data_IF_905248409128
#
_entry.id   IF_905248409128
#
_cell.length_a   1.000
_cell.length_b   1.000
_cell.length_c   1.000
_cell.angle_alpha   90.00
_cell.angle_beta   90.00
_cell.angle_gamma   90.00
#
_symmetry.space_group_name_H-M   'P 1'
#
loop_
_entity.id
_entity.type
_entity.pdbx_description
1 polymer ?
#
# COMPACT_ATOMS: atom_id res chain seq x y z
N UNK A 1 -56.03 14.24 -53.12
CA UNK A 1 -55.83 14.42 -54.90
C UNK A 1 -54.48 13.61 -55.04
N UNK A 2 -55.20 11.71 -54.63
CA UNK A 2 -55.76 11.58 -55.77
C UNK A 2 -54.43 9.82 -55.42
N UNK A 3 -54.80 8.88 -55.50
CA UNK A 3 -54.67 7.50 -55.76
C UNK A 3 -54.92 7.40 -57.53
N UNK A 4 -54.57 6.55 -58.13
CA UNK A 4 -54.36 4.92 -57.63
C UNK A 4 -53.98 3.95 -58.08
N UNK A 5 -54.07 2.99 -57.30
CA UNK A 5 -53.89 1.52 -58.07
C UNK A 5 -52.95 1.04 -58.82
N UNK A 6 -53.39 -0.66 -58.66
CA UNK A 6 -52.41 -1.81 -58.95
C UNK A 6 -52.28 -2.96 -57.89
N UNK A 7 -53.32 -3.47 -57.58
CA UNK A 7 -54.16 -4.63 -57.24
C UNK A 7 -53.46 -6.12 -58.18
N UNK A 8 -53.13 -7.24 -57.41
CA UNK A 8 -53.08 -8.42 -57.67
C UNK A 8 -52.38 -9.67 -57.14
N UNK A 9 -53.35 -10.54 -57.06
CA UNK A 9 -52.91 -11.58 -55.65
C UNK A 9 -52.47 -12.97 -56.45
N UNK A 10 -51.65 -13.74 -55.79
CA UNK A 10 -51.76 -14.96 -55.68
C UNK A 10 -50.84 -16.32 -56.78
N UNK A 11 -50.30 -17.46 -56.21
CA UNK A 11 -50.81 -17.98 -55.35
C UNK A 11 -49.65 -18.75 -54.77
N UNK A 12 -49.28 -19.59 -53.48
CA UNK A 12 -48.81 -20.34 -52.84
C UNK A 12 -48.19 -21.55 -54.15
N UNK A 13 -46.95 -21.80 -53.22
CA UNK A 13 -46.10 -22.84 -53.69
C UNK A 13 -45.02 -23.07 -51.97
N UNK A 14 -45.31 -23.60 -51.27
CA UNK A 14 -44.62 -24.07 -49.72
C UNK A 14 -43.78 -25.34 -50.28
N UNK A 15 -42.70 -25.19 -50.45
CA UNK A 15 -41.89 -26.60 -50.40
C UNK A 15 -41.23 -27.18 -49.00
N UNK A 16 -42.44 -27.53 -48.39
CA UNK A 16 -42.21 -28.47 -47.05
C UNK A 16 -40.77 -29.06 -47.39
N UNK A 17 -39.83 -29.21 -47.11
CA UNK A 17 -38.73 -30.39 -46.76
C UNK A 17 -39.13 -30.60 -45.39
N UNK A 18 -38.90 -31.80 -44.45
CA UNK A 18 -38.92 -32.47 -43.73
C UNK A 18 -38.48 -31.51 -42.88
N UNK A 19 -38.98 -31.23 -41.78
CA UNK A 19 -38.54 -31.21 -40.45
C UNK A 19 -37.75 -31.80 -39.64
N UNK A 20 -37.17 -32.58 -39.53
CA UNK A 20 -36.21 -32.94 -38.49
C UNK A 20 -36.59 -32.48 -37.16
N UNK A 21 -37.39 -32.98 -36.74
CA UNK A 21 -38.43 -32.67 -35.06
C UNK A 21 -36.37 -33.15 -34.54
N UNK A 22 -36.04 -32.41 -34.61
CA UNK A 22 -34.96 -31.90 -33.09
C UNK A 22 -35.53 -31.88 -32.11
N UNK A 23 -36.18 -33.24 -31.34
CA UNK A 23 -36.68 -33.94 -30.12
C UNK A 23 -35.84 -33.11 -28.96
N UNK A 24 -36.11 -31.94 -28.78
CA UNK A 24 -35.38 -31.43 -27.21
C UNK A 24 -35.58 -32.21 -26.50
N UNK A 25 -34.85 -32.06 -25.09
CA UNK A 25 -34.80 -33.09 -24.14
C UNK A 25 -36.13 -32.98 -23.23
N UNK A 26 -36.39 -34.29 -23.05
CA UNK A 26 -37.65 -35.14 -22.14
C UNK A 26 -37.89 -33.86 -20.99
N UNK A 27 -37.94 -32.51 -20.40
CA UNK A 27 -37.28 -31.95 -19.51
C UNK A 27 -38.09 -32.29 -18.05
N UNK A 28 -39.57 -32.87 -18.41
CA UNK A 28 -40.71 -33.37 -17.31
C UNK A 28 -40.14 -34.75 -17.12
N UNK A 29 -39.54 -35.50 -17.75
CA UNK A 29 -39.00 -37.19 -17.36
C UNK A 29 -37.73 -37.10 -16.74
N UNK A 30 -37.20 -36.26 -17.49
CA UNK A 30 -35.76 -35.94 -16.73
C UNK A 30 -35.99 -35.41 -15.40
N UNK A 31 -36.29 -34.71 -14.99
CA UNK A 31 -36.59 -33.95 -13.70
C UNK A 31 -37.21 -34.89 -13.05
N UNK A 32 -38.02 -35.50 -13.50
CA UNK A 32 -38.96 -37.31 -12.57
C UNK A 32 -37.97 -38.10 -12.25
N UNK A 33 -36.87 -38.64 -13.09
CA UNK A 33 -36.14 -39.42 -13.34
C UNK A 33 -34.75 -39.44 -12.22
N UNK A 34 -34.29 -38.39 -12.67
CA UNK A 34 -33.01 -37.80 -11.76
C UNK A 34 -33.18 -36.51 -10.83
N UNK A 35 -34.23 -35.90 -11.23
CA UNK A 35 -34.58 -34.60 -9.98
C UNK A 35 -34.78 -35.23 -8.77
N UNK A 36 -35.50 -36.26 -8.18
CA UNK A 36 -36.33 -36.49 -7.20
C UNK A 36 -35.49 -37.04 -5.65
N UNK A 37 -35.66 -37.13 -5.07
CA UNK A 37 -35.12 -37.58 -3.97
C UNK A 37 -34.39 -38.89 -3.93
N UNK A 38 -34.73 -39.47 -4.11
CA UNK A 38 -34.11 -41.30 -4.56
C UNK A 38 -32.92 -40.83 -4.99
N UNK A 39 -32.83 -40.04 -6.24
CA UNK A 39 -31.87 -40.39 -7.63
C UNK A 39 -30.67 -39.09 -6.76
N UNK A 40 -31.14 -38.27 -5.84
CA UNK A 40 -30.14 -37.14 -5.31
C UNK A 40 -28.93 -37.35 -5.02
N UNK A 41 -28.11 -38.80 -4.25
CA UNK A 41 -27.00 -38.71 -3.86
C UNK A 41 -26.48 -39.63 -5.07
N UNK A 42 -26.94 -40.00 -6.11
CA UNK A 42 -26.22 -40.71 -7.13
C UNK A 42 -25.49 -39.42 -7.65
N UNK A 43 -26.87 -38.52 -8.35
CA UNK A 43 -26.59 -36.59 -9.05
C UNK A 43 -25.77 -36.17 -8.23
N UNK A 44 -25.83 -36.33 -6.97
CA UNK A 44 -24.59 -35.31 -6.41
C UNK A 44 -22.91 -35.79 -6.13
N UNK A 45 -23.09 -37.21 -6.33
CA UNK A 45 -21.74 -37.71 -7.00
C UNK A 45 -21.22 -37.36 -8.25
N UNK A 46 -22.18 -37.31 -9.25
CA UNK A 46 -21.77 -37.05 -10.21
C UNK A 46 -21.40 -35.63 -10.03
N UNK A 47 -21.64 -34.87 -9.99
CA UNK A 47 -21.32 -33.52 -9.87
C UNK A 47 -20.40 -33.41 -8.87
N UNK A 48 -20.23 -33.82 -8.12
CA UNK A 48 -19.23 -33.81 -7.23
C UNK A 48 -17.82 -34.30 -8.23
N UNK A 49 -17.83 -34.99 -9.14
CA UNK A 49 -16.76 -35.95 -10.04
C UNK A 49 -16.87 -34.90 -11.24
N UNK A 50 -18.14 -34.27 -11.61
CA UNK A 50 -18.06 -33.15 -12.61
C UNK A 50 -17.09 -31.88 -12.05
N UNK A 51 -17.15 -31.40 -11.01
CA UNK A 51 -16.86 -30.52 -10.37
C UNK A 51 -15.09 -30.41 -10.04
N UNK A 52 -14.44 -31.91 -10.00
CA UNK A 52 -13.19 -32.39 -9.99
C UNK A 52 -12.86 -32.35 -11.49
N UNK A 53 -13.34 -32.36 -12.35
CA UNK A 53 -12.69 -32.51 -13.63
C UNK A 53 -12.95 -33.61 -13.90
N UNK A 54 -13.14 -34.75 -13.32
CA UNK A 54 -13.06 -36.24 -13.61
C UNK A 54 -13.87 -36.66 -14.83
N UNK A 55 -13.47 -37.77 -15.72
CA UNK A 55 -14.02 -38.08 -16.26
C UNK A 55 -15.85 -38.74 -15.52
N UNK A 56 -16.65 -38.78 -16.52
CA UNK A 56 -17.43 -39.40 -16.12
C UNK A 56 -18.06 -41.27 -16.31
N UNK A 57 -17.14 -41.79 -16.03
CA UNK A 57 -16.91 -43.16 -16.53
C UNK A 57 -16.48 -44.06 -15.38
N UNK A 58 -16.84 -45.03 -15.15
CA UNK A 58 -16.61 -46.10 -14.16
C UNK A 58 -17.53 -46.15 -12.86
N UNK A 59 -17.39 -47.20 -11.99
CA UNK A 59 -18.00 -47.14 -10.79
C UNK A 59 -18.04 -46.08 -9.91
N UNK A 60 -19.43 -45.61 -9.18
CA UNK A 60 -19.57 -44.96 -8.04
C UNK A 60 -20.20 -45.55 -7.35
N UNK A 61 -20.32 -45.16 -5.69
CA UNK A 61 -20.95 -46.45 -4.74
C UNK A 61 -21.29 -45.40 -3.40
N UNK A 62 -22.01 -45.82 -2.83
CA UNK A 62 -23.46 -45.62 -2.35
C UNK A 62 -23.16 -46.56 -1.05
N UNK A 63 -23.12 -45.95 0.18
CA UNK A 63 -22.89 -46.46 1.46
C UNK A 63 -24.60 -46.57 2.07
N UNK A 64 -24.89 -47.59 2.14
CA UNK A 64 -26.05 -47.69 3.03
C UNK A 64 -27.08 -47.09 2.44
N UNK A 65 -27.48 -48.05 1.07
CA UNK A 65 -28.60 -46.86 0.08
C UNK A 65 -29.76 -47.53 0.71
N UNK A 66 -30.89 -46.80 0.41
CA UNK A 66 -32.34 -46.72 1.05
C UNK A 66 -33.01 -47.67 0.10
N UNK A 67 -34.41 -48.38 0.74
CA UNK A 67 -34.96 -49.09 -0.75
C UNK A 67 -35.04 -48.44 -2.05
N UNK A 68 -36.07 -47.22 -1.46
CA UNK A 68 -36.39 -46.14 -2.46
C UNK A 68 -35.01 -45.85 -3.39
N UNK A 69 -33.69 -45.68 -2.90
CA UNK A 69 -32.51 -45.27 -3.73
C UNK A 69 -32.62 -46.41 -4.52
N UNK A 70 -32.76 -47.63 -4.39
CA UNK A 70 -32.50 -48.76 -5.13
C UNK A 70 -33.40 -49.23 -6.39
N UNK A 71 -34.48 -49.10 -5.80
CA UNK A 71 -35.58 -48.83 -6.78
C UNK A 71 -35.53 -48.23 -7.61
N UNK A 72 -35.27 -46.73 -7.42
CA UNK A 72 -34.76 -45.28 -8.56
C UNK A 72 -33.57 -45.98 -9.29
N UNK A 73 -32.56 -46.55 -8.44
CA UNK A 73 -31.41 -47.33 -9.78
C UNK A 73 -31.90 -48.25 -10.34
N UNK A 74 -32.46 -48.81 -10.38
CA UNK A 74 -33.43 -50.04 -11.07
C UNK A 74 -34.32 -49.26 -11.91
N UNK A 75 -34.89 -48.68 -11.93
CA UNK A 75 -35.45 -47.81 -13.03
C UNK A 75 -34.96 -47.69 -13.59
N UNK A 76 -33.91 -46.74 -13.82
CA UNK A 76 -32.96 -46.02 -14.42
C UNK A 76 -31.99 -47.15 -15.28
N UNK A 77 -31.70 -48.18 -14.70
CA UNK A 77 -30.40 -48.87 -15.84
C UNK A 77 -31.12 -50.15 -15.90
N UNK A 78 -32.77 -50.17 -16.10
CA UNK A 78 -33.23 -51.34 -16.70
C UNK A 78 -32.95 -52.68 -15.63
N UNK A 79 -32.15 -52.81 -15.08
CA UNK A 79 -31.37 -54.35 -13.97
C UNK A 79 -31.63 -53.74 -12.60
N UNK A 80 -31.76 -55.13 -12.13
CA UNK A 80 -31.72 -55.03 -10.68
C UNK A 80 -30.38 -54.83 -9.54
N UNK A 81 -29.83 -53.77 -9.17
CA UNK A 81 -28.73 -53.78 -8.43
C UNK A 81 -28.54 -54.78 -7.43
N UNK A 82 -26.97 -55.10 -7.25
CA UNK A 82 -27.06 -56.18 -6.42
C UNK A 82 -27.45 -55.96 -5.01
N UNK A 83 -27.66 -56.96 -3.90
CA UNK A 83 -28.24 -56.88 -2.80
C UNK A 83 -26.87 -56.50 -1.52
N UNK A 84 -26.09 -56.47 -1.99
CA UNK A 84 -24.97 -56.15 -1.09
C UNK A 84 -25.27 -54.77 -0.47
N UNK A 85 -23.91 -54.43 0.44
CA UNK A 85 -24.47 -53.34 1.65
C UNK A 85 -24.01 -52.00 1.16
N UNK A 86 -23.59 -51.59 0.31
CA UNK A 86 -23.35 -50.87 -0.84
C UNK A 86 -23.96 -50.66 -2.25
N UNK A 87 -24.95 -49.67 -3.27
CA UNK A 87 -24.91 -49.34 -4.30
C UNK A 87 -23.70 -49.16 -5.01
N UNK A 88 -23.71 -49.75 -6.37
CA UNK A 88 -22.37 -49.46 -7.23
C UNK A 88 -23.34 -49.44 -8.35
N UNK A 89 -22.96 -47.61 -9.11
CA UNK A 89 -23.77 -47.33 -10.53
C UNK A 89 -22.45 -46.94 -11.11
N UNK A 90 -22.50 -47.94 -12.18
CA UNK A 90 -21.21 -47.51 -13.69
C UNK A 90 -22.19 -46.40 -13.97
N UNK A 91 -21.61 -45.43 -14.68
CA UNK A 91 -21.29 -44.27 -14.64
C UNK A 91 -21.55 -43.97 -16.53
N UNK A 92 -20.80 -45.01 -16.92
CA UNK A 92 -20.74 -45.59 -18.62
C UNK A 92 -21.95 -46.17 -18.81
N UNK A 93 -22.73 -46.97 -18.03
CA UNK A 93 -24.30 -47.53 -18.29
C UNK A 93 -25.31 -46.30 -17.72
N UNK A 94 -24.80 -45.48 -16.91
CA UNK A 94 -25.95 -44.40 -16.89
C UNK A 94 -26.49 -43.53 -17.56
N UNK A 95 -24.66 -43.58 -18.37
CA UNK A 95 -24.94 -42.16 -19.53
C UNK A 95 -25.45 -42.71 -20.66
N UNK A 96 -24.96 -43.93 -21.39
CA UNK A 96 -25.63 -44.35 -22.47
C UNK A 96 -27.13 -44.73 -22.06
N UNK A 97 -27.71 -44.84 -20.89
CA UNK A 97 -29.22 -45.05 -20.32
C UNK A 97 -29.66 -43.66 -20.98
N UNK A 98 -29.35 -42.20 -20.26
CA UNK A 98 -30.03 -41.24 -20.46
C UNK A 98 -29.39 -40.40 -21.93
N UNK A 99 -28.57 -40.98 -22.62
CA UNK A 99 -28.79 -41.15 -24.40
C UNK A 99 -29.99 -41.95 -24.87
N UNK A 100 -30.15 -42.88 -24.89
CA UNK A 100 -30.41 -43.90 -25.55
C UNK A 100 -32.10 -43.51 -25.47
N UNK A 101 -32.25 -43.24 -23.74
CA UNK A 101 -33.96 -43.20 -23.48
C UNK A 101 -34.71 -41.66 -23.77
N UNK A 102 -33.63 -40.92 -24.47
CA UNK A 102 -34.22 -39.54 -24.93
C UNK A 102 -34.03 -39.04 -23.53
N UNK A 103 -33.77 -39.08 -22.36
CA UNK A 103 -33.83 -38.14 -21.42
C UNK A 103 -32.67 -36.94 -21.49
N UNK A 104 -31.85 -36.94 -22.35
CA UNK A 104 -31.20 -36.08 -23.18
C UNK A 104 -30.19 -36.46 -23.76
N UNK A 105 -30.24 -35.95 -24.86
CA UNK A 105 -29.36 -36.24 -25.90
C UNK A 105 -27.73 -36.03 -25.86
N UNK A 106 -27.23 -34.96 -25.08
CA UNK A 106 -25.63 -34.55 -24.74
C UNK A 106 -25.10 -35.21 -23.77
N UNK A 107 -25.94 -36.62 -22.90
CA UNK A 107 -25.77 -37.39 -21.95
C UNK A 107 -25.77 -36.88 -20.49
N UNK A 108 -25.25 -37.72 -19.59
CA UNK A 108 -25.54 -37.58 -17.99
C UNK A 108 -25.14 -36.18 -17.53
N UNK A 109 -24.05 -35.65 -18.19
CA UNK A 109 -23.33 -34.48 -17.83
C UNK A 109 -24.02 -33.38 -18.00
N UNK A 110 -25.04 -33.25 -18.89
CA UNK A 110 -25.53 -32.39 -19.55
C UNK A 110 -26.94 -32.30 -19.00
N UNK A 111 -27.26 -33.57 -18.69
CA UNK A 111 -28.84 -33.76 -17.77
C UNK A 111 -28.44 -33.71 -16.39
N UNK A 112 -27.65 -33.64 -15.86
CA UNK A 112 -26.91 -32.94 -14.37
C UNK A 112 -27.24 -31.39 -14.40
N UNK A 113 -26.41 -30.94 -15.44
CA UNK A 113 -26.56 -29.35 -15.71
C UNK A 113 -27.69 -28.96 -15.89
N UNK A 114 -28.50 -29.18 -16.84
CA UNK A 114 -29.86 -29.18 -16.43
C UNK A 114 -30.83 -29.32 -15.33
N UNK A 115 -30.60 -30.16 -14.31
CA UNK A 115 -30.98 -30.52 -13.56
C UNK A 115 -30.72 -29.13 -12.41
N UNK A 116 -29.29 -29.04 -12.12
CA UNK A 116 -28.75 -28.61 -10.64
C UNK A 116 -27.79 -27.29 -11.44
N UNK A 117 -27.84 -26.53 -12.85
CA UNK A 117 -27.53 -25.68 -13.35
C UNK A 117 -26.31 -25.92 -12.97
N UNK A 118 -25.01 -25.52 -14.68
CA UNK A 118 -23.55 -25.10 -14.67
C UNK A 118 -22.65 -25.91 -13.57
N UNK A 119 -22.05 -26.71 -13.80
CA UNK A 119 -21.26 -27.33 -12.69
C UNK A 119 -19.79 -27.10 -13.05
N UNK A 120 -19.17 -26.05 -12.51
CA UNK A 120 -17.55 -25.21 -12.98
C UNK A 120 -16.89 -26.29 -12.49
N UNK A 121 -15.62 -26.31 -13.11
CA UNK A 121 -14.45 -27.45 -12.28
C UNK A 121 -13.91 -26.64 -11.49
N UNK A 122 -13.87 -26.88 -10.52
CA UNK A 122 -13.00 -26.21 -9.12
C UNK A 122 -12.04 -26.16 -9.37
N UNK A 123 -10.96 -26.57 -10.14
CA UNK A 123 -9.92 -26.75 -10.07
C UNK A 123 -9.39 -24.93 -11.40
N UNK A 124 -10.42 -25.22 -12.26
CA UNK A 124 -10.16 -24.12 -13.58
C UNK A 124 -10.68 -23.08 -12.70
N UNK A 125 -12.06 -22.63 -11.93
CA UNK A 125 -12.50 -21.88 -11.36
C UNK A 125 -11.27 -21.01 -10.44
N UNK A 126 -10.61 -21.99 -9.58
CA UNK A 126 -9.15 -21.48 -8.66
C UNK A 126 -8.13 -20.91 -10.00
N UNK A 127 -8.13 -21.39 -10.57
CA UNK A 127 -6.68 -21.37 -11.85
C UNK A 127 -7.14 -19.68 -12.38
N UNK A 128 -9.05 -19.73 -12.45
CA UNK A 128 -9.05 -18.67 -13.25
C UNK A 128 -9.18 -17.30 -12.47
N UNK A 129 -9.84 -17.59 -11.03
CA UNK A 129 -9.21 -16.60 -10.18
C UNK A 129 -8.12 -16.02 -9.44
N UNK A 130 -7.35 -17.17 -9.51
CA UNK A 130 -5.65 -17.08 -9.21
C UNK A 130 -5.26 -15.82 -10.41
N UNK A 131 -5.09 -16.40 -11.82
CA UNK A 131 -5.04 -15.61 -12.86
C UNK A 131 -5.58 -14.38 -13.31
N UNK A 132 -7.14 -13.94 -12.39
CA UNK A 132 -7.77 -12.53 -13.09
C UNK A 132 -6.99 -11.64 -11.57
N UNK A 133 -6.53 -12.53 -10.00
CA UNK A 133 -5.78 -11.79 -9.68
C UNK A 133 -4.20 -11.50 -9.71
N UNK A 134 -3.46 -12.24 -10.51
CA UNK A 134 -2.25 -11.65 -10.88
C UNK A 134 -2.38 -10.55 -12.35
N UNK A 135 -3.30 -10.79 -12.70
CA UNK A 135 -3.33 -9.87 -13.87
C UNK A 135 -3.96 -8.29 -13.03
N UNK A 136 -4.20 -8.16 -11.94
CA UNK A 136 -4.90 -7.15 -11.22
C UNK A 136 -3.45 -6.92 -10.52
N UNK A 137 -2.48 -7.25 -9.94
CA UNK A 137 -1.84 -7.11 -9.22
C UNK A 137 -0.48 -6.73 -10.07
N UNK A 138 -0.41 -7.24 -11.34
CA UNK A 138 1.21 -7.14 -12.14
C UNK A 138 0.90 -5.61 -12.40
N UNK A 139 0.50 -4.31 -12.49
CA UNK A 139 0.77 -2.89 -12.69
C UNK A 139 1.94 -2.58 -11.04
N UNK A 140 1.19 -3.44 -9.77
CA UNK A 140 2.51 -3.06 -8.48
C UNK A 140 3.11 -3.76 -8.70
N UNK A 141 3.47 -4.47 -8.77
CA UNK A 141 4.80 -5.49 -9.40
C UNK A 141 5.89 -4.59 -9.96
N UNK A 142 5.00 -4.47 -11.28
CA UNK A 142 5.65 -3.36 -12.66
C UNK A 142 6.37 -1.66 -12.03
N UNK A 143 5.85 -1.38 -10.77
CA UNK A 143 6.23 -0.29 -9.85
C UNK A 143 7.43 -0.75 -9.44
N UNK A 144 7.13 -2.46 -8.15
CA UNK A 144 8.48 -2.20 -7.32
C UNK A 144 9.88 -2.22 -8.36
N UNK A 145 9.53 -3.00 -9.60
CA UNK A 145 10.42 -3.17 -10.67
C UNK A 145 11.29 -2.47 -10.64
N UNK A 146 10.44 -0.52 -10.96
CA UNK A 146 11.15 0.60 -11.25
C UNK A 146 11.48 1.53 -10.43
N UNK A 147 10.66 1.31 -9.32
CA UNK A 147 11.48 2.27 -7.99
C UNK A 147 12.04 0.82 -6.68
N UNK A 148 12.98 0.81 -6.77
CA UNK A 148 13.66 0.18 -5.79
C UNK A 148 13.30 0.30 -4.52
N UNK A 149 13.23 1.51 -4.00
CA UNK A 149 12.49 2.28 -2.30
C UNK A 149 11.34 1.48 -2.41
N UNK A 150 10.52 1.16 -3.40
CA UNK A 150 9.34 0.67 -3.39
C UNK A 150 9.08 -1.16 -3.34
N UNK A 151 10.18 -1.47 -3.79
CA UNK A 151 10.42 -2.63 -4.37
C UNK A 151 9.78 -3.96 -3.07
N UNK A 152 10.45 -3.90 -1.93
CA UNK A 152 10.17 -4.66 -0.89
C UNK A 152 8.63 -4.85 0.00
N UNK A 153 8.09 -3.31 -0.31
CA UNK A 153 6.45 -3.00 0.15
C UNK A 153 5.80 -3.71 -1.05
N UNK A 154 5.92 -3.55 -2.40
CA UNK A 154 5.13 -3.91 -3.52
C UNK A 154 4.97 -5.22 -3.47
N UNK A 155 6.28 -6.40 -3.15
CA UNK A 155 7.04 -7.78 -3.13
C UNK A 155 5.76 -8.25 -1.46
N UNK A 156 5.51 -7.37 -0.45
CA UNK A 156 5.09 -8.10 0.37
C UNK A 156 3.89 -8.88 0.65
N UNK A 157 3.59 -10.07 1.54
CA UNK A 157 2.57 -10.59 1.16
C UNK A 157 1.69 -9.85 2.46
N UNK A 158 1.74 -8.81 3.07
CA UNK A 158 1.00 -8.21 3.56
C UNK A 158 -0.09 -7.33 2.71
N UNK A 159 0.97 -6.73 2.05
CA UNK A 159 0.65 -5.90 0.73
C UNK A 159 -0.52 -6.43 -0.28
N UNK A 160 -0.02 -7.27 -0.35
CA UNK A 160 -1.28 -8.43 -1.37
C UNK A 160 -2.57 -8.56 -0.70
N UNK A 161 -2.47 -9.38 0.80
CA UNK A 161 -3.14 -9.27 1.46
C UNK A 161 -4.36 -8.17 2.14
N UNK A 162 -4.04 -6.93 1.93
CA UNK A 162 -4.58 -5.53 2.39
C UNK A 162 -5.79 -5.10 0.87
N UNK A 163 -4.93 -5.37 -0.59
CA UNK A 163 -5.08 -4.98 -1.50
C UNK A 163 -6.58 -5.94 -1.92
N UNK A 164 -6.66 -7.01 -0.82
CA UNK A 164 -7.19 -8.34 -1.10
C UNK A 164 -8.93 -7.91 -0.10
N UNK A 165 -8.58 -7.75 0.96
CA UNK A 165 -9.01 -7.46 2.08
C UNK A 165 -10.15 -5.53 1.36
N UNK A 166 -9.10 -4.87 0.70
CA UNK A 166 -10.03 -3.99 0.69
C UNK A 166 -10.51 -3.67 -0.14
N UNK A 167 -10.37 -4.80 -1.01
CA UNK A 167 -11.48 -4.43 -2.60
C UNK A 167 -12.63 -6.00 -3.11
N UNK A 168 -12.34 -6.86 -1.73
CA UNK A 168 -13.07 -8.00 -2.02
C UNK A 168 -13.18 -8.70 -3.25
N UNK A 169 -13.46 -8.05 -4.78
CA UNK A 169 -13.12 -8.96 -5.92
C UNK A 169 -11.99 -8.36 -6.31
N UNK A 170 -11.26 -8.91 -8.16
CA UNK A 170 -10.94 -8.52 -8.75
C UNK A 170 -11.26 -7.49 -9.51
N UNK A 171 -11.95 -7.36 -10.02
CA UNK A 171 -12.88 -5.97 -10.70
C UNK A 171 -12.53 -4.51 -9.97
N UNK A 172 -12.84 -5.28 -8.47
CA UNK A 172 -12.92 -3.86 -7.64
C UNK A 172 -11.06 -3.33 -7.52
N UNK A 173 -10.43 -4.11 -7.19
CA UNK A 173 -9.16 -4.53 -6.94
C UNK A 173 -8.58 -3.73 -8.08
N UNK A 174 -8.86 -3.72 -9.63
CA UNK A 174 -8.19 -3.26 -10.95
C UNK A 174 -7.83 -2.06 -11.01
N UNK A 175 -9.09 -1.07 -10.51
CA UNK A 175 -9.13 0.37 -10.45
C UNK A 175 -8.23 0.93 -9.21
N UNK A 176 -8.49 -0.20 -8.02
CA UNK A 176 -7.65 0.12 -6.84
C UNK A 176 -6.32 0.55 -6.95
N UNK A 177 -5.77 -0.53 -7.85
CA UNK A 177 -4.26 -0.94 -7.74
C UNK A 177 -3.78 0.52 -8.82
N UNK A 178 -4.61 0.50 -10.07
CA UNK A 178 -4.32 1.75 -11.27
C UNK A 178 -4.54 3.05 -10.15
N UNK A 179 -4.94 3.38 -9.52
CA UNK A 179 -4.92 4.92 -9.16
C UNK A 179 -3.57 4.38 -7.81
N UNK A 180 -3.66 3.38 -7.32
CA UNK A 180 -2.42 3.10 -5.96
C UNK A 180 -0.75 3.30 -6.50
N UNK A 181 -1.24 2.81 -8.27
CA UNK A 181 0.55 2.18 -9.05
C UNK A 181 0.44 4.60 -9.63
N UNK A 182 -0.51 5.06 -9.67
CA UNK A 182 -0.44 6.75 -10.11
C UNK A 182 -0.14 7.05 -8.75
N UNK A 183 -0.45 7.14 -7.94
CA UNK A 183 -0.48 8.06 -6.67
C UNK A 183 1.10 7.59 -6.19
N UNK A 184 1.50 6.29 -5.96
CA UNK A 184 2.63 6.16 -5.70
C UNK A 184 4.23 6.53 -6.68
N UNK A 185 3.64 6.24 -7.82
CA UNK A 185 4.52 6.88 -8.70
C UNK A 185 4.77 8.49 -8.74
N UNK A 186 3.59 9.39 -8.08
CA UNK A 186 3.77 10.95 -7.91
C UNK A 186 4.49 11.14 -6.53
N UNK A 187 5.08 10.26 -6.08
CA UNK A 187 5.65 10.89 -4.69
C UNK A 187 7.05 9.96 -4.53
N UNK A 188 8.04 10.89 -4.10
CA UNK A 188 7.31 11.47 -3.34
C UNK A 188 7.47 13.22 -4.25
N UNK A 189 6.15 13.84 -3.03
CA UNK A 189 5.77 15.14 -3.69
C UNK A 189 6.93 16.59 -3.20
N UNK A 190 6.63 17.90 -3.77
CA UNK A 190 7.01 18.86 -3.45
C UNK A 190 6.14 19.85 -2.84
N UNK A 191 5.45 19.56 -2.01
CA UNK A 191 4.23 20.48 -1.17
C UNK A 191 3.15 20.24 -2.08
N UNK A 192 2.87 19.60 -2.63
CA UNK A 192 1.04 19.33 -3.08
C UNK A 192 0.52 19.02 -2.02
N UNK A 193 -0.57 19.92 -2.16
CA UNK A 193 -1.88 19.79 -1.97
C UNK A 193 -2.56 17.91 -1.68
N UNK A 194 -2.95 17.79 -0.72
CA UNK A 194 -3.80 15.94 -1.24
C UNK A 194 -4.98 15.86 -1.89
N UNK A 195 -5.73 17.02 -2.28
CA UNK A 195 -7.18 17.11 -2.67
C UNK A 195 -6.59 16.83 -4.18
N UNK A 196 -5.23 17.90 -4.39
CA UNK A 196 -4.65 18.18 -5.64
C UNK A 196 -4.15 16.79 -6.02
N UNK A 197 -3.17 15.92 -5.68
CA UNK A 197 -2.87 15.08 -5.59
C UNK A 197 -3.95 14.01 -6.02
N UNK A 198 -4.66 13.52 -4.94
CA UNK A 198 -5.98 12.65 -5.47
C UNK A 198 -6.14 13.32 -6.90
N UNK A 199 -6.74 14.49 -6.90
CA UNK A 199 -7.57 14.86 -8.20
C UNK A 199 -6.71 14.93 -9.47
N UNK A 200 -5.56 15.05 -9.38
CA UNK A 200 -4.44 14.46 -10.26
C UNK A 200 -4.31 13.08 -10.82
N UNK A 201 -3.86 12.13 -10.06
CA UNK A 201 -3.87 10.98 -10.15
C UNK A 201 -5.01 10.07 -10.33
N UNK A 202 -6.65 10.33 -9.80
CA UNK A 202 -7.27 9.52 -10.12
C UNK A 202 -8.51 9.90 -10.68
N UNK A 203 -8.38 11.43 -10.98
CA UNK A 203 -9.91 11.79 -11.16
C UNK A 203 -10.79 12.55 -10.01
N UNK A 204 -10.51 12.02 -9.35
CA UNK A 204 -11.46 12.71 -7.88
C UNK A 204 -10.54 13.40 -6.71
N UNK A 205 -11.35 14.15 -6.35
CA UNK A 205 -10.14 14.99 -5.15
C UNK A 205 -10.10 14.78 -3.84
N UNK A 206 -11.34 13.85 -3.33
CA UNK A 206 -11.63 12.99 -2.67
C UNK A 206 -11.25 11.44 -2.39
N UNK A 207 -10.02 10.76 -3.48
CA UNK A 207 -10.01 9.60 -3.78
C UNK A 207 -9.18 8.98 -2.39
N UNK A 208 -8.38 10.34 -1.52
CA UNK A 208 -7.60 9.80 -0.37
C UNK A 208 -7.48 10.42 0.70
N UNK A 209 -8.86 10.27 0.79
CA UNK A 209 -9.40 11.49 2.26
C UNK A 209 -9.26 9.91 3.30
N UNK A 210 -9.55 10.42 4.58
CA UNK A 210 -9.46 9.36 5.43
C UNK A 210 -9.86 7.85 5.97
N UNK A 211 -11.00 7.56 5.30
CA UNK A 211 -11.93 6.48 5.29
C UNK A 211 -11.73 6.00 3.74
N UNK A 212 -10.99 6.26 2.77
CA UNK A 212 -10.79 5.10 1.77
C UNK A 212 -9.34 4.46 1.65
N UNK A 213 -10.05 3.27 0.89
CA UNK A 213 -8.89 1.84 0.45
C UNK A 213 -7.95 2.49 0.07
N UNK A 214 -8.15 3.39 -1.05
CA UNK A 214 -6.84 3.79 -1.25
C UNK A 214 -5.67 4.66 -1.04
N UNK A 215 -6.13 5.68 0.70
CA UNK A 215 -5.53 6.31 0.91
C UNK A 215 -4.66 5.49 2.44
N UNK A 216 -5.50 4.23 2.73
CA UNK A 216 -5.10 3.51 3.92
C UNK A 216 -3.53 2.47 2.66
N UNK A 217 -3.86 2.32 1.80
CA UNK A 217 -2.93 1.76 0.34
C UNK A 217 -2.04 2.17 0.55
N UNK A 218 -1.80 3.74 0.08
CA UNK A 218 -0.75 4.34 -0.21
C UNK A 218 -0.11 4.71 1.29
N UNK A 219 -0.50 5.04 2.65
CA UNK A 219 -0.07 5.28 3.58
C UNK A 219 0.67 4.45 4.26
N UNK A 220 0.43 2.75 3.92
CA UNK A 220 1.36 1.94 4.11
C UNK A 220 2.30 2.36 3.11
N UNK A 221 2.42 2.49 1.83
CA UNK A 221 3.61 2.00 1.26
C UNK A 221 4.70 3.58 2.28
N UNK A 222 3.85 4.52 2.32
CA UNK A 222 4.62 5.30 2.58
C UNK A 222 4.94 5.10 4.30
N UNK A 223 4.76 4.85 4.61
CA UNK A 223 5.10 4.44 6.22
C UNK A 223 6.58 3.17 6.23
N UNK A 224 6.42 2.00 4.92
CA UNK A 224 7.69 1.64 4.67
C UNK A 224 8.71 2.19 4.10
N UNK A 225 8.56 2.88 3.20
CA UNK A 225 9.50 4.02 2.65
C UNK A 225 10.43 5.09 3.34
N UNK A 226 8.87 6.16 3.48
CA UNK A 226 9.77 7.47 4.00
C UNK A 226 9.36 7.53 5.70
N UNK A 227 8.99 6.37 6.23
CA UNK A 227 8.88 7.32 7.45
C UNK A 227 9.94 6.11 8.53
N UNK A 228 10.97 7.12 9.05
CA UNK A 228 11.90 7.23 9.93
C UNK A 228 11.83 6.20 11.16
N UNK A 229 10.72 5.69 11.62
CA UNK A 229 11.23 5.13 13.07
C UNK A 229 10.03 4.52 13.22
N UNK A 230 9.80 4.04 14.86
CA UNK A 230 8.73 3.56 15.10
C UNK A 230 7.79 4.21 16.10
N UNK A 231 8.39 5.09 15.64
CA UNK A 231 8.08 6.44 16.87
C UNK A 231 6.80 7.18 16.07
N UNK A 232 5.19 6.65 15.82
CA UNK A 232 4.34 7.55 15.58
C UNK A 232 3.68 8.31 16.32
N UNK A 233 2.91 9.38 16.26
CA UNK A 233 2.03 10.48 16.98
C UNK A 233 0.89 8.70 17.42
N UNK A 234 0.62 9.21 18.92
CA UNK A 234 -0.65 8.83 18.94
C UNK A 234 -1.91 8.73 18.83
N UNK A 235 -2.25 9.61 17.96
CA UNK A 235 -3.68 10.27 17.64
C UNK A 235 -3.08 10.13 16.45
N UNK A 236 -4.60 9.04 15.74
CA UNK A 236 -4.28 8.28 14.34
C UNK A 236 -4.47 9.99 13.44
N UNK A 237 -4.88 10.79 13.49
CA UNK A 237 -5.22 11.79 12.84
C UNK A 237 -3.50 12.76 12.44
N UNK A 238 -2.90 13.23 13.50
CA UNK A 238 -2.02 13.60 13.76
C UNK A 238 -0.58 12.65 12.82
N UNK A 239 -1.06 11.19 13.00
CA UNK A 239 0.06 10.05 12.42
C UNK A 239 -0.55 10.48 10.70
N UNK A 240 -1.29 10.28 10.21
CA UNK A 240 -1.78 10.73 9.03
C UNK A 240 -1.46 11.28 8.44
N UNK A 241 -1.23 12.56 9.01
CA UNK A 241 -0.58 14.15 8.64
C UNK A 241 1.11 14.20 8.80
N UNK A 242 1.41 13.15 9.72
CA UNK A 242 2.78 13.17 9.42
C UNK A 242 3.17 12.11 8.60
N UNK A 243 2.48 10.89 8.02
CA UNK A 243 2.59 10.78 6.38
C UNK A 243 2.56 11.12 5.36
N UNK A 244 1.70 11.91 5.37
CA UNK A 244 1.81 12.50 4.07
C UNK A 244 2.16 13.70 3.97
N UNK A 245 2.97 14.38 5.39
CA UNK A 245 3.84 15.03 4.94
C UNK A 245 5.10 15.10 5.07
N UNK A 246 5.74 13.88 4.99
CA UNK A 246 7.01 12.61 5.32
C UNK A 246 7.36 12.28 3.59
N UNK A 247 5.92 12.47 2.84
CA UNK A 247 6.18 12.25 1.19
C UNK A 247 6.19 13.43 0.41
N UNK A 248 6.04 14.13 1.01
CA UNK A 248 6.35 15.68 0.84
C UNK A 248 4.44 16.06 0.07
N UNK A 249 3.37 15.94 0.66
CA UNK A 249 1.74 15.70 0.34
C UNK A 249 1.43 16.60 1.62
N UNK A 250 1.04 18.01 1.32
CA UNK A 250 0.48 18.82 2.32
C UNK A 250 -1.01 18.25 2.27
N UNK A 251 -1.19 18.56 3.58
CA UNK A 251 -2.29 18.21 4.19
C UNK A 251 -3.61 19.48 4.07
N UNK A 252 -2.39 20.58 5.19
CA UNK A 252 -2.30 22.00 5.98
C UNK A 252 -1.26 22.56 5.77
N UNK A 253 -1.79 23.44 4.94
CA UNK A 253 -0.34 24.95 4.83
C UNK A 253 -0.08 25.37 6.41
N UNK A 254 -0.68 25.58 7.38
CA UNK A 254 -0.52 26.10 8.90
C UNK A 254 -0.13 24.68 10.22
N UNK A 255 -0.69 23.56 9.70
CA UNK A 255 0.26 22.57 10.02
C UNK A 255 1.11 22.14 9.97
N UNK A 256 2.19 22.49 8.42
CA UNK A 256 3.18 22.49 8.41
C UNK A 256 3.90 23.41 8.58
N UNK A 257 4.65 22.90 9.72
CA UNK A 257 5.79 24.27 10.23
C UNK A 257 7.41 23.95 10.60
N UNK A 258 8.25 25.10 10.62
CA UNK A 258 9.45 24.84 10.86
C UNK A 258 10.24 25.24 11.73
N UNK A 259 11.19 25.21 12.85
CA UNK A 259 11.50 25.94 14.18
C UNK A 259 12.97 26.48 13.74
N UNK A 260 12.88 27.97 14.01
CA UNK A 260 14.07 29.06 13.29
C UNK A 260 14.58 29.81 14.88
N UNK A 261 16.35 29.80 14.03
CA UNK A 261 16.94 30.85 15.33
C UNK A 261 17.57 31.45 14.53
N UNK A 262 17.54 32.96 14.22
CA UNK A 262 18.55 34.08 13.87
C UNK A 262 18.36 33.57 12.27
N UNK A 263 17.49 33.03 11.61
CA UNK A 263 17.19 32.92 10.42
C UNK A 263 16.34 33.82 9.84
N UNK A 264 16.75 34.96 9.27
CA UNK A 264 16.08 36.08 8.56
C UNK A 264 16.29 36.23 6.71
N UNK A 265 15.62 36.55 6.48
CA UNK A 265 15.11 36.64 4.84
C UNK A 265 15.90 38.02 5.07
N UNK A 266 16.09 37.96 3.04
CA UNK A 266 16.43 39.79 2.89
C UNK A 266 15.27 40.65 3.01
N UNK A 267 15.76 41.85 3.02
CA UNK A 267 14.78 42.99 3.05
C UNK A 267 14.15 42.76 1.79
N UNK A 268 12.47 43.41 2.24
CA UNK A 268 11.79 43.26 0.95
C UNK A 268 10.75 42.21 0.66
N UNK A 269 11.01 41.29 1.41
CA UNK A 269 9.33 40.20 1.82
C UNK A 269 8.94 40.45 2.54
N UNK A 270 7.64 39.86 2.62
CA UNK A 270 6.84 39.53 3.22
C UNK A 270 7.73 38.69 4.83
N UNK A 271 8.39 37.49 4.77
CA UNK A 271 9.10 36.60 5.47
C UNK A 271 9.79 37.38 6.22
N UNK A 272 11.09 38.73 5.46
CA UNK A 272 11.64 39.55 6.29
C UNK A 272 10.88 40.34 7.59
N UNK A 273 9.83 40.60 7.61
CA UNK A 273 9.07 41.28 8.77
C UNK A 273 8.80 40.34 9.88
N UNK A 274 8.63 39.39 9.30
CA UNK A 274 8.68 38.26 10.62
C UNK A 274 9.80 38.06 11.10
N UNK A 275 10.78 37.59 10.29
CA UNK A 275 12.05 36.76 10.56
C UNK A 275 12.95 37.98 11.43
N UNK A 276 13.37 38.75 10.91
CA UNK A 276 14.21 40.09 11.32
C UNK A 276 14.09 40.44 12.67
N UNK A 277 12.67 41.04 13.07
CA UNK A 277 13.04 41.10 14.55
C UNK A 277 13.43 40.09 15.48
N UNK A 278 12.82 38.91 15.25
CA UNK A 278 13.24 37.68 15.77
C UNK A 278 14.32 37.34 16.15
N UNK A 279 15.15 37.21 14.36
CA UNK A 279 16.67 37.31 14.53
C UNK A 279 17.27 38.71 15.26
N UNK A 280 16.90 39.21 15.59
CA UNK A 280 17.28 40.56 16.52
C UNK A 280 17.37 40.48 17.68
N UNK A 281 16.52 40.13 17.86
CA UNK A 281 16.30 39.72 19.72
C UNK A 281 16.86 38.12 20.07
N UNK A 282 17.59 37.50 19.31
CA UNK A 282 17.57 36.21 19.53
C UNK A 282 16.61 34.86 20.08
N UNK A 283 15.37 35.13 19.38
CA UNK A 283 13.77 34.67 19.64
C UNK A 283 13.66 33.22 18.85
N UNK A 284 13.32 32.07 19.50
CA UNK A 284 12.84 31.37 18.20
C UNK A 284 11.69 31.95 17.32
N UNK A 285 11.49 31.43 16.37
CA UNK A 285 10.53 31.77 15.45
C UNK A 285 9.87 29.96 14.87
N UNK A 286 8.42 30.44 14.85
CA UNK A 286 7.71 29.10 13.98
C UNK A 286 7.27 29.60 12.75
N UNK A 287 7.79 29.26 11.53
CA UNK A 287 7.12 29.16 10.15
C UNK A 287 6.55 28.13 9.96
N UNK A 288 5.00 28.65 9.32
CA UNK A 288 4.40 27.68 8.77
C UNK A 288 4.93 28.09 7.02
N UNK A 289 4.65 26.61 6.60
CA UNK A 289 4.58 26.83 5.23
C UNK A 289 3.86 27.73 4.33
N UNK A 290 2.61 28.14 5.20
CA UNK A 290 1.71 29.48 3.75
C UNK A 290 2.57 30.96 4.11
N UNK A 291 3.52 31.05 5.33
CA UNK A 291 4.48 31.65 5.37
C UNK A 291 5.59 31.42 4.22
N UNK A 292 6.10 30.78 4.06
CA UNK A 292 7.16 30.60 3.23
C UNK A 292 6.99 30.54 1.80
N UNK A 293 5.58 29.93 1.69
CA UNK A 293 4.86 29.37 0.18
C UNK A 293 4.32 31.08 -0.53
N UNK A 294 4.36 31.69 0.08
CA UNK A 294 3.27 33.48 -0.43
C UNK A 294 4.49 33.98 -1.67
N UNK A 295 5.69 33.87 -1.16
CA UNK A 295 7.01 34.60 -2.30
C UNK A 295 7.84 33.40 -2.08
N UNK A 296 8.66 34.04 -3.53
CA UNK A 296 9.82 33.19 -3.18
C UNK A 296 11.17 34.26 -2.38
N UNK A 297 11.34 33.98 -1.02
CA UNK A 297 12.07 35.17 -0.07
C UNK A 297 12.99 34.26 -0.76
N UNK A 298 14.48 34.97 -0.35
CA UNK A 298 15.69 34.98 -0.95
C UNK A 298 16.51 35.40 0.39
N UNK A 299 17.52 34.71 1.17
CA UNK A 299 18.34 34.56 2.45
C UNK A 299 19.48 35.01 2.15
N UNK A 300 20.39 35.48 3.19
CA UNK A 300 21.94 35.56 3.20
C UNK A 300 22.57 34.42 2.95
N UNK A 301 23.70 34.52 2.35
CA UNK A 301 24.92 33.56 2.27
C UNK A 301 25.47 33.30 3.11
N UNK A 302 25.71 31.78 3.63
CA UNK A 302 26.97 32.10 5.08
C UNK A 302 26.39 30.41 5.28
N UNK A 303 26.73 29.89 6.71
CA UNK A 303 26.80 28.74 6.85
C UNK A 303 25.52 28.77 7.76
N UNK A 304 24.38 27.50 7.75
CA UNK A 304 23.04 27.21 8.64
C UNK A 304 23.08 26.44 9.46
N UNK A 305 23.30 26.16 10.33
CA UNK A 305 23.47 25.19 11.24
C UNK A 305 22.31 24.25 11.48
N UNK A 306 22.01 23.44 11.43
CA UNK A 306 20.28 22.16 11.08
C UNK A 306 20.38 20.79 11.87
N UNK A 307 19.41 21.40 13.03
CA UNK A 307 19.49 20.08 14.23
C UNK A 307 18.06 19.51 14.17
N UNK A 308 18.39 18.32 14.67
CA UNK A 308 16.68 17.58 14.77
C UNK A 308 15.92 17.91 15.93
N UNK A 309 16.33 18.50 17.10
CA UNK A 309 15.84 18.09 18.26
C UNK A 309 15.38 19.46 18.52
N UNK A 310 14.23 20.18 18.99
CA UNK A 310 13.83 21.20 19.21
C UNK A 310 14.81 22.19 20.62
N UNK A 311 15.26 20.75 21.60
CA UNK A 311 16.31 21.11 22.56
C UNK A 311 17.66 22.01 22.43
N UNK A 312 17.89 21.72 21.25
CA UNK A 312 19.27 22.31 21.02
C UNK A 312 19.02 23.68 20.60
N UNK A 313 17.95 24.03 19.94
CA UNK A 313 17.52 24.88 19.73
C UNK A 313 17.18 25.94 20.66
N UNK A 314 16.64 25.73 21.60
CA UNK A 314 16.57 26.62 22.62
C UNK A 314 17.50 26.97 23.28
N UNK A 315 17.93 26.05 23.91
CA UNK A 315 19.73 26.28 24.47
C UNK A 315 20.65 26.86 23.47
N UNK A 316 20.86 27.10 22.35
CA UNK A 316 21.11 27.71 21.92
C UNK A 316 20.73 29.27 22.16
N UNK A 317 19.23 29.61 21.86
CA UNK A 317 18.74 31.13 21.95
C UNK A 317 18.84 31.09 23.46
N UNK A 318 18.95 30.41 24.57
CA UNK A 318 19.22 30.78 25.78
C UNK A 318 20.25 31.44 26.17
N UNK A 319 21.48 30.56 25.38
CA UNK A 319 22.93 30.81 25.67
C UNK A 319 23.60 31.57 25.19
N UNK A 320 23.55 31.72 23.40
CA UNK A 320 23.58 33.10 22.94
C UNK A 320 22.64 33.57 22.15
N UNK A 321 21.23 33.85 21.94
CA UNK A 321 20.82 34.68 21.99
C UNK A 321 20.73 35.45 20.11
N UNK A 322 21.05 36.64 19.87
CA UNK A 322 21.32 37.38 18.86
C UNK A 322 22.55 36.46 18.14
N UNK A 323 23.39 36.54 19.14
CA UNK A 323 24.90 35.94 18.51
C UNK A 323 25.09 34.71 18.17
N UNK A 324 23.84 33.92 18.59
CA UNK A 324 23.87 32.25 17.83
C UNK A 324 23.71 32.79 16.18
N UNK A 325 24.81 31.67 15.34
CA UNK A 325 25.06 31.66 13.80
C UNK A 325 23.04 31.28 13.70
N UNK A 326 22.82 31.25 12.23
CA UNK A 326 21.31 30.54 11.82
C UNK A 326 21.45 29.32 12.14
N UNK A 327 20.12 29.00 12.61
CA UNK A 327 19.84 27.72 12.94
C UNK A 327 18.50 27.25 12.73
N UNK A 328 18.22 25.82 12.28
CA UNK A 328 16.62 25.58 11.99
C UNK A 328 16.93 24.30 12.45
N UNK A 329 15.50 23.91 13.15
CA UNK A 329 14.93 22.60 13.78
C UNK A 329 14.21 21.80 13.04
N UNK A 330 14.88 20.69 12.67
CA UNK A 330 13.32 20.06 11.90
C UNK A 330 12.56 19.38 12.80
N UNK A 331 12.67 19.38 13.77
CA UNK A 331 12.22 18.57 14.82
C UNK A 331 11.47 17.06 14.51
N UNK A 332 12.18 16.19 14.34
CA UNK A 332 12.47 14.58 13.75
C UNK A 332 12.28 14.73 12.19
N UNK A 333 10.93 13.63 11.57
CA UNK A 333 10.95 13.73 10.28
C UNK A 333 10.84 15.57 9.69
N UNK A 334 11.10 15.87 8.87
CA UNK A 334 11.23 16.76 7.95
C UNK A 334 9.93 17.37 7.59
N UNK A 335 9.52 18.33 7.56
CA UNK A 335 8.27 18.86 7.42
C UNK A 335 8.05 18.71 5.96
N UNK A 336 6.94 19.57 5.08
CA UNK A 336 7.14 20.19 3.56
C UNK A 336 7.71 21.71 4.35
N UNK A 337 7.56 22.53 5.51
CA UNK A 337 7.52 23.50 5.32
C UNK A 337 9.15 23.90 5.85
N UNK A 338 9.89 22.24 6.45
CA UNK A 338 11.25 22.64 6.54
C UNK A 338 12.38 22.43 5.35
N UNK A 339 11.69 21.63 4.51
CA UNK A 339 12.12 21.43 3.08
C UNK A 339 12.23 22.25 2.54
N UNK A 340 11.13 23.04 2.44
CA UNK A 340 10.80 24.50 1.77
C UNK A 340 11.63 25.28 2.01
N UNK A 341 11.97 25.02 3.23
CA UNK A 341 12.83 26.22 4.34
C UNK A 341 14.23 26.11 3.67
N UNK A 342 14.72 25.13 3.52
CA UNK A 342 16.30 24.40 3.68
C UNK A 342 16.78 24.54 2.28
N UNK A 343 15.55 24.49 0.74
CA UNK A 343 15.75 24.95 -0.14
C UNK A 343 15.76 25.91 -0.82
N UNK A 344 14.71 26.70 -0.58
CA UNK A 344 15.22 28.13 -0.58
C UNK A 344 16.35 28.84 0.07
N UNK A 345 16.87 28.24 1.72
CA UNK A 345 18.27 28.64 1.74
C UNK A 345 19.44 28.73 0.85
N UNK A 346 19.26 26.61 0.14
CA UNK A 346 20.59 26.42 -0.35
C UNK A 346 20.31 27.51 -1.87
N UNK A 347 19.04 27.47 -2.38
CA UNK A 347 19.05 28.28 -4.03
C UNK A 347 19.77 29.72 -3.68
N UNK A 348 19.20 30.15 -2.22
CA UNK A 348 20.31 31.59 -2.24
C UNK A 348 21.40 31.39 -1.94
N UNK A 349 22.39 30.14 -1.72
CA UNK A 349 23.81 30.20 -1.26
C UNK A 349 24.09 29.63 -0.05
N UNK A 350 23.40 29.38 0.48
CA UNK A 350 23.87 29.07 2.03
C UNK A 350 24.55 27.71 2.00
N UNK A 351 25.07 27.16 2.78
CA UNK A 351 26.08 25.64 3.13
C UNK A 351 25.55 25.37 4.73
N UNK A 352 24.25 24.14 4.26
CA UNK A 352 23.62 23.82 5.23
C UNK A 352 24.56 22.62 6.28
N UNK A 353 24.88 22.93 7.39
CA UNK A 353 25.09 21.93 8.34
C UNK A 353 24.32 20.99 8.80
N UNK A 354 24.35 20.01 9.14
CA UNK A 354 23.19 18.84 9.69
C UNK A 354 23.97 18.04 11.04
N UNK A 355 23.55 18.34 12.33
CA UNK A 355 23.66 17.09 13.27
C UNK A 355 22.25 16.49 13.45
N UNK A 356 21.67 15.33 14.05
CA UNK A 356 20.75 14.76 14.98
C UNK A 356 20.87 13.44 15.30
N UNK A 357 19.82 12.91 15.53
CA UNK A 357 20.47 11.64 17.09
C UNK A 357 21.18 10.56 16.02
N UNK A 358 22.33 9.97 16.88
CA UNK A 358 22.80 8.76 16.34
C UNK A 358 22.16 7.13 16.98
N UNK A 359 20.69 7.23 16.49
CA UNK A 359 20.23 6.31 16.01
C UNK A 359 19.57 6.10 14.58
N UNK A 360 19.07 4.96 13.95
CA UNK A 360 18.98 4.42 12.96
C UNK A 360 17.18 5.40 12.52
N UNK A 361 16.92 5.96 13.05
CA UNK A 361 15.68 7.21 12.63
C UNK A 361 16.31 8.55 11.98
N UNK A 362 17.35 9.09 13.37
CA UNK A 362 18.25 10.32 12.70
C UNK A 362 18.82 9.85 11.50
N UNK A 363 19.41 8.93 11.20
CA UNK A 363 20.21 7.97 9.98
C UNK A 363 19.11 8.33 8.49
N UNK A 364 17.78 8.25 8.86
CA UNK A 364 17.13 8.24 8.38
C UNK A 364 16.22 9.84 7.68
N UNK A 365 15.94 10.18 9.09
CA UNK A 365 15.85 11.78 8.84
C UNK A 365 17.12 12.23 7.92
N UNK A 366 18.39 12.30 8.02
CA UNK A 366 19.84 12.70 7.36
C UNK A 366 19.47 12.40 6.15
N UNK A 367 19.29 11.09 6.07
CA UNK A 367 19.71 10.42 4.74
C UNK A 367 18.22 11.23 3.43
N UNK A 368 16.76 10.92 4.15
CA UNK A 368 15.91 11.88 3.70
C UNK A 368 16.14 13.33 2.99
N UNK A 369 17.22 14.16 4.52
CA UNK A 369 17.47 15.36 4.04
C UNK A 369 18.37 15.55 2.88
N UNK A 370 19.37 14.43 2.81
CA UNK A 370 20.57 14.30 1.71
C UNK A 370 19.99 14.58 0.42
N UNK A 371 18.70 13.56 0.33
CA UNK A 371 18.02 13.20 -0.53
C UNK A 371 17.57 14.37 -1.48
N UNK A 372 17.15 15.76 -0.70
CA UNK A 372 16.74 16.40 -0.95
C UNK A 372 17.65 18.16 -1.56
N UNK A 373 17.93 17.93 -0.32
CA UNK A 373 19.39 19.14 -0.02
C UNK A 373 20.53 18.81 0.28
N UNK A 374 22.08 19.26 -0.51
CA UNK A 374 22.98 19.05 -0.04
C UNK A 374 23.17 19.63 1.40
N UNK A 375 24.40 18.73 2.05
CA UNK A 375 24.46 19.59 3.47
C UNK A 375 25.76 18.99 3.74
N UNK A 376 26.30 19.57 4.88
CA UNK A 376 27.78 18.88 5.64
C UNK A 376 27.46 18.53 6.96
N UNK A 377 28.30 17.32 7.44
CA UNK A 377 28.03 16.84 8.70
C UNK A 377 28.83 17.75 10.14
N UNK A 378 27.54 18.11 11.03
CA UNK A 378 28.12 19.10 11.81
C UNK A 378 27.93 18.15 12.77
N UNK A 379 29.12 17.37 13.29
CA UNK A 379 29.82 16.32 14.10
C UNK A 379 28.94 15.16 14.43
N UNK A 380 28.14 15.36 12.94
CA UNK A 380 27.54 14.06 12.77
C UNK A 380 28.25 12.51 11.60
N UNK A 381 29.21 12.10 11.83
CA UNK A 381 30.06 11.26 11.51
C UNK A 381 30.42 10.23 12.39
N UNK A 382 31.03 9.04 11.91
CA UNK A 382 32.04 7.89 12.87
C UNK A 382 32.82 8.80 13.45
N UNK A 383 33.91 9.39 13.65
CA UNK A 383 34.30 9.92 15.04
C UNK A 383 33.78 10.64 15.62
N UNK A 384 32.96 11.85 15.51
CA UNK A 384 32.23 12.59 16.79
C UNK A 384 30.89 11.01 16.92
N UNK A 385 30.88 10.23 16.35
CA UNK A 385 29.75 8.76 16.96
C UNK A 385 30.89 8.46 18.24
N UNK A 386 32.16 8.39 17.89
CA UNK A 386 32.55 6.82 18.64
C UNK A 386 33.41 8.29 19.80
N UNK A 387 33.60 9.56 19.79
CA UNK A 387 33.67 10.67 20.84
C UNK A 387 32.65 10.47 21.76
N UNK A 388 31.10 10.49 21.51
CA UNK A 388 29.92 11.19 22.26
C UNK A 388 30.05 9.60 23.28
N UNK A 389 30.08 8.33 22.51
CA UNK A 389 30.72 7.23 23.06
C UNK A 389 31.26 7.02 24.16
N UNK A 390 32.34 7.50 23.73
CA UNK A 390 33.48 7.62 25.24
C UNK A 390 32.83 8.53 25.76
N UNK A 391 32.96 9.89 25.57
CA UNK A 391 32.16 10.71 26.38
C UNK A 391 31.20 10.56 27.56
N UNK A 392 30.42 9.83 27.15
CA UNK A 392 28.71 8.97 27.82
C UNK A 392 29.52 8.36 28.77
N UNK A 393 30.24 7.32 28.50
CA UNK A 393 30.14 6.50 29.53
C UNK A 393 31.67 6.97 30.39
N UNK A 394 32.30 8.32 30.08
CA UNK A 394 32.86 8.96 31.12
C UNK A 394 32.17 9.16 32.37
N UNK A 395 30.88 9.96 31.71
CA UNK A 395 30.37 11.08 32.18
C UNK A 395 29.52 10.14 33.72
N UNK A 396 29.18 8.84 33.39
CA UNK A 396 28.35 7.96 33.57
C UNK A 396 29.50 7.42 35.08
N UNK A 397 30.27 7.54 34.73
CA UNK A 397 31.72 6.73 36.00
C UNK A 397 31.87 8.03 36.70
N UNK A 398 31.91 9.86 36.73
CA UNK A 398 32.08 10.60 37.17
C UNK A 398 30.89 10.88 38.20
N UNK A 399 29.58 9.83 38.33
CA UNK A 399 28.89 10.25 39.14
C UNK A 399 28.19 11.67 38.59
N UNK A 400 28.62 12.26 37.88
CA UNK A 400 27.16 13.52 37.33
C UNK A 400 26.17 12.76 36.58
N UNK A 401 24.91 13.87 37.19
CA UNK A 401 23.15 13.53 36.77
C UNK A 401 23.56 13.98 35.24
N UNK A 402 23.60 12.96 34.31
CA UNK A 402 23.54 12.93 32.96
C UNK A 402 22.63 12.51 32.23
N UNK A 403 21.71 12.78 31.33
CA UNK A 403 20.76 11.40 30.22
C UNK A 403 22.21 10.45 30.44
N UNK A 404 21.23 8.74 30.34
CA UNK A 404 21.66 7.93 30.06
C UNK A 404 21.64 7.47 28.94
N UNK A 405 22.47 6.97 28.27
CA UNK A 405 22.45 6.34 26.80
C UNK A 405 21.65 5.16 26.56
N UNK A 406 20.47 5.77 25.42
CA UNK A 406 19.81 3.97 25.12
C UNK A 406 20.52 3.25 24.83
N UNK A 407 19.76 2.19 24.06
CA UNK A 407 20.36 0.97 23.32
C UNK A 407 19.86 1.15 21.98
N UNK A 408 20.90 0.92 21.32
CA UNK A 408 20.66 0.76 19.88
C UNK A 408 19.48 -0.20 19.05
N UNK A 409 18.43 0.58 19.08
CA UNK A 409 17.20 -1.25 18.35
C UNK A 409 17.17 -0.47 17.26
N UNK A 410 16.21 -1.28 16.38
CA UNK A 410 15.50 -1.28 15.05
C UNK A 410 16.56 -1.80 14.11
N UNK A 411 16.17 -1.82 12.85
CA UNK A 411 16.47 -2.24 11.55
C UNK A 411 18.15 -1.10 11.03
N UNK A 412 19.06 -1.57 11.18
CA UNK A 412 20.01 -0.55 10.39
C UNK A 412 20.47 -0.28 8.96
N UNK A 413 20.60 1.26 9.07
CA UNK A 413 20.34 2.11 7.78
C UNK A 413 22.22 2.33 7.64
N UNK A 414 22.25 2.76 6.00
CA UNK A 414 23.36 2.54 5.58
C UNK A 414 23.03 4.72 6.04
N UNK A 415 24.69 4.89 6.47
CA UNK A 415 24.72 6.73 6.56
C UNK A 415 24.88 7.20 4.98
N UNK A 416 24.69 7.82 4.19
CA UNK A 416 24.73 8.01 2.90
C UNK A 416 26.27 8.95 2.87
N UNK A 417 26.91 9.26 3.81
CA UNK A 417 27.14 10.60 3.86
C UNK A 417 28.82 10.44 4.61
N UNK A 418 28.60 9.30 5.14
CA UNK A 418 29.51 8.34 6.25
C UNK A 418 29.54 7.18 5.81
N UNK A 419 30.65 6.14 5.06
CA UNK A 419 30.61 4.98 5.23
C UNK A 419 31.25 4.29 6.40
N UNK A 420 31.53 4.52 7.09
CA UNK A 420 32.45 4.25 8.81
C UNK A 420 31.21 4.19 9.59
N UNK A 421 29.99 5.26 9.26
CA UNK A 421 29.40 5.77 10.99
C UNK A 421 28.59 4.25 11.00
N UNK A 422 27.60 3.91 9.87
CA UNK A 422 26.03 2.66 10.22
C UNK A 422 27.51 1.38 11.01
N UNK A 423 28.99 0.98 10.96
CA UNK A 423 29.37 -0.10 11.35
C UNK A 423 29.86 0.15 12.43
N UNK A 424 29.99 1.80 12.87
CA UNK A 424 30.60 2.15 14.30
C UNK A 424 29.19 2.12 15.32
N UNK A 425 28.10 2.54 14.45
CA UNK A 425 27.10 2.30 15.76
C UNK A 425 26.25 0.33 15.68
N UNK A 426 26.31 0.04 14.83
CA UNK A 426 26.25 -1.35 15.44
C UNK A 426 27.42 -2.23 16.12
N UNK A 427 28.56 -1.56 15.32
CA UNK A 427 29.19 -2.03 17.09
C UNK A 427 29.19 -2.06 18.12
N UNK A 428 28.93 -0.34 18.66
CA UNK A 428 28.88 0.05 19.59
C UNK A 428 27.54 -0.26 20.37
N UNK A 429 26.53 -0.34 19.63
CA UNK A 429 25.32 -0.39 19.93
C UNK A 429 24.59 0.77 20.87
N UNK A 430 24.98 1.36 20.48
CA UNK A 430 24.64 2.77 21.87
C UNK A 430 23.54 3.75 20.88
N UNK A 431 22.72 4.52 21.43
CA UNK A 431 21.70 5.14 20.53
C UNK A 431 22.36 6.51 21.84
N UNK A 432 23.01 7.36 21.13
CA UNK A 432 22.97 8.61 21.43
C UNK A 432 22.39 10.26 21.21
N UNK A 433 21.01 10.60 21.90
CA UNK A 433 20.29 11.39 21.63
C UNK A 433 21.36 13.02 21.62
N UNK A 434 20.86 14.15 20.90
CA UNK A 434 21.25 15.12 20.67
C UNK A 434 21.94 16.04 21.75
N UNK A 435 20.78 15.88 23.61
CA UNK A 435 21.04 16.47 24.53
C UNK A 435 21.64 15.74 24.60
N UNK A 436 22.81 14.73 24.60
CA UNK A 436 24.01 14.14 25.49
C UNK A 436 25.11 14.88 24.80
N UNK A 437 25.22 15.33 24.00
CA UNK A 437 26.63 16.13 22.86
C UNK A 437 25.81 17.47 22.96
N UNK A 438 24.61 17.89 23.68
CA UNK A 438 24.70 19.54 23.46
C UNK A 438 25.53 20.51 23.68
N UNK A 439 26.30 20.28 24.56
CA UNK A 439 27.54 21.52 25.34
C UNK A 439 28.73 21.44 24.01
N UNK A 440 28.70 20.20 23.30
CA UNK A 440 30.10 20.55 22.21
C UNK A 440 29.38 21.07 20.85
N UNK A 441 27.92 21.12 20.97
CA UNK A 441 27.22 21.67 19.57
C UNK A 441 27.20 23.17 19.76
N UNK A 442 26.74 23.50 21.62
CA UNK A 442 26.49 24.78 21.73
C UNK A 442 27.99 25.67 21.80
N UNK A 443 29.00 25.16 21.57
CA UNK A 443 30.94 25.41 21.29
C UNK A 443 31.00 25.92 20.15
N UNK A 444 30.25 24.83 19.52
CA UNK A 444 30.58 25.01 17.71
C UNK A 444 29.22 26.37 17.55
N UNK A 445 28.53 26.22 18.11
CA UNK A 445 27.67 27.48 17.72
C UNK A 445 28.33 28.96 18.06
N UNK A 446 28.92 29.03 19.05
CA UNK A 446 29.92 29.98 19.87
C UNK A 446 30.68 30.44 19.17
N UNK A 447 31.69 29.60 17.96
CA UNK A 447 33.24 29.53 17.64
C UNK A 447 33.98 29.48 18.50
N UNK A 448 34.07 29.20 20.21
CA UNK A 448 35.12 28.71 20.45
C UNK A 448 35.79 27.31 20.30
N UNK A 449 36.61 27.44 19.22
CA UNK A 449 37.17 26.28 19.29
C UNK A 449 38.32 26.03 19.95
#
# INVERSE_FOLDING_TARGET
MTEPDGEMAGPDAEVAGPDLDVVGPDLDRLRRQLGGADTERVVQRVRQRMAQGRPLTGPISLSRPTPAERQAVQRLLGRPPGRGTSLTVNLDDLDRVVRRSGLHPDGLAAAVETILGPVPVTAEVRAAADAAWRTVLAPLDRLGRRAPDLADWCGDRGTVALVRRLSGTPDAAARLVEHLVAVLAALPADGTPLARLAAHTTGDAHALDADRPLATLVLSAVRAVWWPGDDEPTSPAQRRRALWDSAGVLVDELSSTVLTLNVAARPGSRLYALTAPAATTGEPLVLTLRQLGRERPTFPTGTVHVCENPTVLAAAADLLGPACPPLVCVNGQPSTAALRLLTGLTASGARLRYHGDFDWGGVRIANLLRSRVPWQPWRYDAAAYRAAVVGVAAGAASGAVRPTPGTLTGQPVDASWDAELTAAMSRHGTRVEEELVLDTLLADLSGQR
#
